data_IF_390043938800
#
_entry.id   IF_390043938800
#
_cell.length_a   1.000
_cell.length_b   1.000
_cell.length_c   1.000
_cell.angle_alpha   90.00
_cell.angle_beta   90.00
_cell.angle_gamma   90.00
#
_symmetry.space_group_name_H-M   'P 1'
#
loop_
_entity.id
_entity.type
_entity.pdbx_description
1 polymer ?
#
# COMPACT_ATOMS: atom_id res chain seq x y z
N UNK A 1 -23.15 4.83 -2.45
CA UNK A 1 -22.27 4.05 -3.54
C UNK A 1 -21.39 3.41 -2.19
N UNK A 2 -21.22 2.37 -2.67
CA UNK A 2 -20.41 1.19 -1.61
C UNK A 2 -20.02 -0.25 -2.58
N UNK A 3 -19.26 -0.86 -1.37
CA UNK A 3 -19.10 -2.18 -1.68
C UNK A 3 -20.12 -3.16 -1.62
N UNK A 4 -20.86 -3.81 -2.37
CA UNK A 4 -21.93 -4.92 -1.91
C UNK A 4 -21.03 -6.32 -2.26
N UNK A 5 -21.20 -7.20 -1.31
CA UNK A 5 -20.17 -8.14 -1.66
C UNK A 5 -21.32 -8.95 -1.99
N UNK A 6 -21.25 -10.66 -1.39
CA UNK A 6 -22.45 -12.02 -2.08
C UNK A 6 -22.42 -11.55 -2.95
N UNK A 7 -21.97 -10.85 -3.87
CA UNK A 7 -22.40 -10.94 -5.67
C UNK A 7 -23.94 -10.23 -5.42
N UNK A 8 -23.96 -8.87 -5.07
CA UNK A 8 -25.32 -7.98 -4.99
C UNK A 8 -25.27 -7.71 -6.56
N UNK A 9 -26.60 -7.63 -7.31
CA UNK A 9 -26.62 -7.00 -8.18
C UNK A 9 -28.02 -6.21 -8.67
N UNK A 10 -28.43 -5.71 -7.24
CA UNK A 10 -29.50 -4.77 -7.45
C UNK A 10 -28.84 -3.68 -6.92
N UNK A 11 -27.68 -3.43 -6.36
CA UNK A 11 -27.14 -2.04 -5.64
C UNK A 11 -25.98 -1.80 -6.44
N UNK A 12 -25.30 -2.89 -7.27
CA UNK A 12 -24.37 -2.43 -8.47
C UNK A 12 -24.58 -3.32 -9.58
N UNK A 13 -24.23 -2.64 -10.51
CA UNK A 13 -23.96 -3.58 -12.40
C UNK A 13 -23.05 -4.44 -12.69
N UNK A 14 -21.85 -4.72 -11.80
CA UNK A 14 -21.09 -5.71 -11.68
C UNK A 14 -20.39 -5.78 -10.39
N UNK A 15 -20.02 -7.19 -10.04
CA UNK A 15 -19.39 -7.42 -9.03
C UNK A 15 -17.89 -6.72 -9.24
N UNK A 16 -17.82 -5.22 -8.12
CA UNK A 16 -16.98 -4.75 -7.74
C UNK A 16 -15.32 -5.96 -8.09
N UNK A 17 -15.52 -7.10 -7.55
CA UNK A 17 -14.56 -8.26 -7.56
C UNK A 17 -13.56 -8.01 -8.77
N UNK A 18 -14.87 -8.26 -10.08
CA UNK A 18 -14.44 -8.66 -11.15
C UNK A 18 -13.81 -7.10 -11.98
N UNK A 19 -14.45 -6.25 -11.44
CA UNK A 19 -14.05 -4.88 -12.10
C UNK A 19 -13.06 -3.65 -11.49
N UNK A 20 -12.63 -4.20 -10.74
CA UNK A 20 -11.86 -3.19 -9.58
C UNK A 20 -12.66 -2.61 -8.20
N UNK A 21 -11.75 -2.20 -7.40
CA UNK A 21 -12.25 -1.95 -6.17
C UNK A 21 -13.24 -0.04 -5.93
N UNK A 22 -12.45 0.74 -6.72
CA UNK A 22 -12.81 1.88 -7.14
C UNK A 22 -13.54 2.00 -8.51
N UNK A 23 -13.30 0.74 -9.76
CA UNK A 23 -13.87 1.17 -10.46
C UNK A 23 -15.49 1.20 -10.27
N UNK A 24 -15.78 0.51 -9.93
CA UNK A 24 -17.36 -0.06 -9.52
C UNK A 24 -18.26 0.92 -9.04
N UNK A 25 -17.42 2.47 -8.72
CA UNK A 25 -18.17 3.87 -8.46
C UNK A 25 -18.54 4.22 -9.87
N UNK A 26 -18.00 4.45 -11.00
CA UNK A 26 -18.21 4.72 -11.86
C UNK A 26 -19.43 4.05 -12.44
N UNK A 27 -19.25 2.41 -12.70
CA UNK A 27 -20.24 1.49 -13.16
C UNK A 27 -21.61 1.70 -12.30
N UNK A 28 -21.93 1.98 -11.06
CA UNK A 28 -23.23 2.42 -9.98
C UNK A 28 -24.07 3.55 -10.87
N UNK A 29 -22.58 4.47 -11.30
CA UNK A 29 -23.37 5.81 -11.69
C UNK A 29 -23.50 5.99 -13.16
N UNK A 30 -22.56 4.91 -13.76
CA UNK A 30 -23.28 5.32 -15.08
C UNK A 30 -22.26 6.07 -16.08
N UNK A 31 -20.89 6.70 -15.48
CA UNK A 31 -20.08 7.11 -15.92
C UNK A 31 -18.81 6.52 -16.53
N UNK A 32 -17.94 7.35 -17.15
CA UNK A 32 -16.73 6.46 -17.61
C UNK A 32 -15.73 5.67 -16.37
N UNK A 33 -15.75 4.88 -16.06
CA UNK A 33 -15.21 3.78 -15.28
C UNK A 33 -13.17 4.47 -15.32
N UNK A 34 -12.73 4.92 -16.09
CA UNK A 34 -11.53 5.02 -15.90
C UNK A 34 -11.45 5.98 -14.69
N UNK A 35 -9.96 5.60 -14.10
CA UNK A 35 -9.65 5.75 -12.90
C UNK A 35 -8.86 7.20 -12.97
N UNK A 36 -9.06 8.09 -11.79
CA UNK A 36 -8.21 9.48 -11.81
C UNK A 36 -8.55 9.68 -10.59
N UNK A 37 -7.24 10.49 -10.23
CA UNK A 37 -6.78 10.79 -8.96
C UNK A 37 -8.10 11.96 -8.28
N UNK A 38 -8.04 12.16 -6.93
CA UNK A 38 -8.81 13.11 -6.44
C UNK A 38 -7.90 14.19 -6.92
N UNK A 39 -8.67 15.25 -6.84
CA UNK A 39 -7.56 16.95 -6.69
C UNK A 39 -7.49 17.43 -5.43
N UNK A 40 -5.78 17.58 -5.18
CA UNK A 40 -5.60 17.93 -3.58
C UNK A 40 -5.61 19.57 -4.04
N UNK A 41 -5.35 20.98 -2.65
CA UNK A 41 -5.13 21.96 -2.82
C UNK A 41 -3.92 22.20 -3.68
N UNK A 42 -3.68 22.82 -4.30
CA UNK A 42 -2.07 23.55 -4.98
C UNK A 42 -1.19 23.81 -3.73
N UNK A 43 -1.25 24.70 -2.76
CA UNK A 43 -0.78 25.13 -1.87
C UNK A 43 -0.66 23.91 -1.17
N UNK A 44 0.13 23.34 -0.74
CA UNK A 44 0.52 22.25 -0.06
C UNK A 44 2.19 22.34 0.52
N UNK A 45 2.70 22.90 1.08
CA UNK A 45 4.31 23.58 1.57
C UNK A 45 4.88 22.53 1.88
N UNK A 46 6.27 22.58 1.97
CA UNK A 46 7.48 21.61 2.29
C UNK A 46 7.58 22.14 2.88
N UNK A 47 7.63 21.18 4.66
CA UNK A 47 8.67 21.59 5.91
C UNK A 47 9.66 20.71 5.80
N UNK A 48 9.81 19.76 5.34
CA UNK A 48 11.24 18.52 5.46
C UNK A 48 12.06 19.30 4.17
N UNK A 49 13.34 19.69 4.59
CA UNK A 49 14.15 20.18 3.36
C UNK A 49 14.88 18.96 2.84
N UNK A 50 15.02 17.51 3.87
CA UNK A 50 16.36 16.52 3.31
C UNK A 50 15.47 16.00 2.22
N UNK A 51 16.09 14.87 1.34
CA UNK A 51 15.29 13.77 0.46
C UNK A 51 14.54 12.68 1.90
N UNK A 52 13.65 12.60 1.20
CA UNK A 52 12.97 11.55 2.02
C UNK A 52 11.54 10.55 1.19
N UNK A 53 11.57 9.41 1.97
CA UNK A 53 10.44 8.21 1.61
C UNK A 53 9.86 8.34 2.79
N UNK A 54 8.05 8.36 1.97
CA UNK A 54 7.40 8.19 3.09
C UNK A 54 6.78 6.62 3.01
N UNK A 55 6.70 6.12 3.93
CA UNK A 55 6.27 4.58 3.91
C UNK A 55 4.49 4.69 5.37
N UNK A 56 3.93 3.10 5.12
CA UNK A 56 2.71 2.81 5.65
C UNK A 56 2.71 1.88 5.33
N UNK A 57 2.83 1.13 6.63
CA UNK A 57 3.36 -0.54 7.20
C UNK A 57 1.49 -1.02 7.79
N UNK A 58 0.59 -0.07 7.96
CA UNK A 58 -0.96 -0.70 8.73
C UNK A 58 -1.99 -0.44 7.71
N UNK A 59 -2.84 -1.99 8.03
CA UNK A 59 -3.71 -2.23 6.90
C UNK A 59 -4.94 -2.59 8.22
N UNK A 60 -6.35 -2.35 8.06
CA UNK A 60 -7.51 -2.97 8.80
C UNK A 60 -7.31 -4.19 9.06
N UNK A 61 -6.93 -5.15 8.12
CA UNK A 61 -6.72 -6.60 8.37
C UNK A 61 -5.45 -7.43 7.95
N UNK A 62 -4.97 -8.37 9.04
CA UNK A 62 -3.50 -8.72 8.62
C UNK A 62 -3.23 -9.26 7.08
N UNK A 63 -4.43 -9.54 6.33
CA UNK A 63 -4.19 -10.15 5.11
C UNK A 63 -3.55 -9.04 4.06
N UNK A 64 -3.50 -7.85 4.56
CA UNK A 64 -3.20 -6.58 3.87
C UNK A 64 -1.83 -6.10 3.99
N UNK A 65 -1.62 -6.57 5.59
CA UNK A 65 0.09 -6.24 5.90
C UNK A 65 1.11 -6.76 5.04
N UNK A 66 2.24 -6.68 4.99
CA UNK A 66 3.50 -7.10 4.76
C UNK A 66 3.82 -8.52 5.44
N UNK A 67 3.72 -9.46 5.47
CA UNK A 67 3.97 -10.67 6.45
C UNK A 67 5.12 -11.48 6.76
N UNK A 68 6.07 -10.64 5.56
CA UNK A 68 7.48 -11.15 5.52
C UNK A 68 7.67 -10.73 6.65
N UNK A 69 8.60 -11.58 7.08
CA UNK A 69 9.37 -11.43 8.62
C UNK A 69 10.05 -10.49 8.73
N UNK A 70 11.41 -10.03 7.26
CA UNK A 70 12.49 -9.36 7.36
C UNK A 70 12.14 -7.92 6.51
N UNK A 71 10.74 -8.14 5.91
CA UNK A 71 10.96 -7.13 4.90
C UNK A 71 10.80 -5.75 4.75
N UNK A 72 9.98 -5.18 5.49
CA UNK A 72 10.19 -3.64 6.25
C UNK A 72 11.75 -3.50 6.66
N UNK A 73 12.19 -4.38 7.46
CA UNK A 73 13.79 -3.83 7.73
C UNK A 73 14.33 -4.01 6.70
N UNK A 74 14.93 -5.06 5.97
CA UNK A 74 15.77 -4.91 4.83
C UNK A 74 15.48 -3.39 3.54
N UNK A 75 13.77 -3.12 3.62
CA UNK A 75 13.59 -2.04 2.47
C UNK A 75 14.40 -0.57 3.54
N UNK A 76 13.98 -0.57 5.00
CA UNK A 76 13.93 0.35 5.73
C UNK A 76 15.68 0.50 5.39
N UNK A 77 16.77 -0.44 5.81
CA UNK A 77 17.68 -0.11 5.69
C UNK A 77 18.44 -0.03 4.56
N UNK A 78 18.03 -0.19 3.56
CA UNK A 78 18.52 -0.28 2.25
C UNK A 78 17.86 1.54 1.68
N UNK A 79 17.51 1.74 1.55
CA UNK A 79 16.72 3.57 2.21
C UNK A 79 17.41 4.29 2.73
N UNK A 80 17.86 3.81 4.04
CA UNK A 80 18.75 4.45 4.41
C UNK A 80 20.05 4.60 4.02
N UNK A 81 20.71 3.84 3.64
CA UNK A 81 22.20 3.16 3.07
C UNK A 81 22.74 4.49 1.49
N UNK A 82 21.19 4.31 0.97
CA UNK A 82 21.11 5.80 0.17
C UNK A 82 21.21 6.72 0.66
N UNK A 83 20.73 6.98 2.13
CA UNK A 83 20.86 8.57 2.50
C UNK A 83 19.40 8.97 2.37
N UNK A 84 18.34 8.35 2.14
CA UNK A 84 17.37 8.75 2.60
C UNK A 84 16.51 9.29 4.03
N UNK A 85 15.97 10.05 4.27
CA UNK A 85 15.12 9.69 5.01
C UNK A 85 13.95 8.68 5.08
N UNK A 86 13.75 8.40 6.19
CA UNK A 86 12.59 7.22 6.21
C UNK A 86 11.14 7.23 7.19
N UNK A 87 9.90 8.04 6.56
CA UNK A 87 9.46 8.65 7.46
C UNK A 87 8.04 7.71 7.21
N UNK A 88 7.80 6.78 8.43
CA UNK A 88 6.41 5.99 8.64
C UNK A 88 5.15 7.15 9.40
N UNK A 89 4.43 6.95 7.99
CA UNK A 89 3.00 8.05 8.16
C UNK A 89 1.94 7.41 8.61
N UNK A 90 2.11 6.28 9.16
CA UNK A 90 0.74 5.61 9.95
C UNK A 90 -0.02 6.22 10.61
N UNK A 91 -1.34 6.29 10.40
CA UNK A 91 -2.32 6.35 11.91
C UNK A 91 -1.86 5.58 13.51
N UNK A 92 -1.80 4.52 13.31
CA UNK A 92 -1.43 3.94 14.59
C UNK A 92 0.34 3.55 14.67
N UNK A 93 0.99 3.64 15.60
CA UNK A 93 2.35 3.08 15.70
C UNK A 93 2.50 1.94 15.97
N UNK A 94 1.80 1.12 16.33
CA UNK A 94 1.28 -0.04 17.04
C UNK A 94 -0.02 -0.18 16.50
N UNK A 95 -0.18 -1.44 15.40
CA UNK A 95 -1.78 -2.15 15.39
C UNK A 95 -1.88 -3.67 15.23
N UNK A 96 -2.81 -4.46 15.89
CA UNK A 96 -2.69 -5.44 16.13
C UNK A 96 -4.21 -5.98 16.80
N UNK A 97 -4.25 -7.72 16.76
CA UNK A 97 -5.46 -7.70 17.29
C UNK A 97 -4.84 -9.21 18.15
N UNK A 98 -5.47 -9.69 18.98
CA UNK A 98 -5.23 -10.50 20.01
C UNK A 98 -3.52 -10.93 20.56
N UNK A 99 -2.88 -12.41 19.66
CA UNK A 99 -1.28 -12.30 20.10
C UNK A 99 -0.45 -11.90 18.47
N UNK A 100 -1.19 -10.99 17.45
CA UNK A 100 -0.58 -10.32 16.44
C UNK A 100 -0.35 -9.07 16.76
N UNK A 101 0.44 -8.53 16.83
CA UNK A 101 1.20 -6.56 16.68
C UNK A 101 2.02 -6.38 16.11
N UNK A 102 1.70 -5.44 14.91
CA UNK A 102 2.93 -5.34 14.10
C UNK A 102 3.53 -3.64 14.31
N UNK A 103 4.36 -2.98 14.83
CA UNK A 103 4.75 -1.83 15.22
C UNK A 103 5.42 -1.47 14.02
N UNK A 104 5.66 0.37 14.09
CA UNK A 104 6.38 0.76 13.39
C UNK A 104 7.77 0.06 13.09
N UNK A 105 8.40 0.11 11.66
CA UNK A 105 9.69 -0.76 11.77
C UNK A 105 10.91 0.23 12.18
N UNK A 106 11.80 -0.86 12.50
CA UNK A 106 12.87 -0.15 13.35
C UNK A 106 14.06 0.76 12.14
N UNK A 107 14.44 2.00 12.97
CA UNK A 107 15.16 2.60 12.04
C UNK A 107 14.39 3.72 11.69
N UNK A 108 12.41 3.17 11.37
CA UNK A 108 12.21 4.45 10.38
C UNK A 108 11.53 5.55 11.36
N UNK A 109 11.07 6.75 10.96
CA UNK A 109 11.14 7.92 11.72
C UNK A 109 9.37 8.14 12.13
N UNK A 110 9.28 7.86 13.13
CA UNK A 110 7.68 8.37 13.99
C UNK A 110 7.24 9.57 13.11
N UNK A 111 6.59 9.75 12.31
CA UNK A 111 5.65 10.60 12.02
C UNK A 111 3.99 9.94 12.34
N UNK A 112 3.97 8.95 12.84
CA UNK A 112 2.39 8.44 13.13
C UNK A 112 1.42 9.21 14.05
N UNK A 113 0.31 8.87 14.07
CA UNK A 113 -0.86 8.90 15.04
C UNK A 113 -1.67 9.93 13.55
N UNK A 114 -2.99 10.97 14.51
CA UNK A 114 -4.63 10.79 13.77
C UNK A 114 -3.95 11.87 13.56
N UNK A 115 -3.47 12.61 12.57
CA UNK A 115 -2.99 13.72 11.74
C UNK A 115 -4.35 14.38 10.67
N UNK A 116 -4.29 15.79 10.18
CA UNK A 116 -5.04 16.09 9.09
C UNK A 116 -4.52 15.39 7.81
N UNK A 117 -5.29 14.90 6.95
CA UNK A 117 -4.93 14.01 5.83
C UNK A 117 -4.48 15.16 4.91
N UNK A 118 -4.75 16.68 4.91
CA UNK A 118 -4.12 17.20 4.50
C UNK A 118 -2.83 17.83 4.62
N UNK A 119 -2.15 17.50 6.22
CA UNK A 119 -0.17 17.29 6.56
C UNK A 119 0.07 16.34 5.76
N UNK A 120 -0.98 15.06 5.93
CA UNK A 120 0.09 13.60 4.84
C UNK A 120 0.15 13.93 3.80
N UNK A 121 -0.81 14.71 2.73
CA UNK A 121 -0.87 15.01 1.53
C UNK A 121 0.36 16.33 1.41
N UNK A 122 0.78 17.05 1.98
CA UNK A 122 1.77 17.85 1.87
C UNK A 122 2.90 16.81 2.18
N UNK A 123 3.29 16.10 3.46
CA UNK A 123 4.58 15.42 3.37
C UNK A 123 4.46 14.32 1.80
N UNK A 124 3.57 13.85 1.63
CA UNK A 124 3.48 13.33 0.24
C UNK A 124 3.72 13.54 -1.25
N UNK A 125 3.60 15.06 -0.97
CA UNK A 125 3.73 15.49 -2.24
C UNK A 125 5.16 15.82 -2.16
N UNK A 126 6.22 16.17 -1.63
CA UNK A 126 7.09 16.32 -1.50
C UNK A 126 8.48 15.30 -0.89
N UNK A 127 7.54 14.34 -0.83
CA UNK A 127 8.39 12.49 -0.74
C UNK A 127 9.01 12.41 -1.98
N UNK A 128 10.28 12.04 -2.17
CA UNK A 128 10.47 11.18 -3.45
C UNK A 128 9.93 10.25 -4.19
N UNK A 129 9.44 9.36 -3.03
CA UNK A 129 8.25 8.57 -3.85
C UNK A 129 7.39 8.06 -2.21
N UNK A 130 6.53 6.98 -1.82
CA UNK A 130 6.20 6.33 -1.12
C UNK A 130 6.02 4.90 -1.18
N UNK A 131 6.27 4.05 -0.43
CA UNK A 131 6.30 2.68 -0.12
C UNK A 131 4.85 2.06 0.86
N UNK A 132 3.80 1.29 -0.15
CA UNK A 132 3.00 1.12 1.23
C UNK A 132 2.02 -0.11 1.12
N UNK A 133 1.08 -0.39 1.34
CA UNK A 133 -0.09 -1.60 1.06
C UNK A 133 -0.97 -1.43 0.25
N UNK A 134 -2.04 -2.18 0.31
CA UNK A 134 -3.37 -2.13 -0.82
C UNK A 134 -4.14 -1.68 1.28
N UNK A 135 -4.05 -0.14 0.94
CA UNK A 135 -4.56 0.63 2.25
C UNK A 135 -4.74 2.22 1.68
N UNK A 136 -5.35 3.00 2.48
CA UNK A 136 -6.13 4.65 2.18
C UNK A 136 -4.46 5.50 1.87
N UNK A 137 -3.92 5.10 2.30
CA UNK A 137 -2.55 6.16 2.41
C UNK A 137 -1.55 5.81 1.16
N UNK A 138 -1.64 4.23 0.50
CA UNK A 138 -1.33 4.55 -1.25
C UNK A 138 -1.98 5.14 -2.16
N UNK A 139 -3.38 5.85 -1.72
CA UNK A 139 -4.37 6.19 -2.76
C UNK A 139 -4.38 8.12 -2.22
N UNK A 140 -3.75 7.97 -1.21
CA UNK A 140 -3.51 9.68 -0.81
C UNK A 140 -2.02 9.67 -1.69
N UNK A 141 -1.25 9.08 -1.41
CA UNK A 141 0.14 9.34 -1.80
C UNK A 141 -0.31 9.50 -4.27
N UNK A 142 -0.99 8.74 -4.20
CA UNK A 142 -1.01 8.80 -5.73
C UNK A 142 -1.83 10.03 -5.97
N UNK A 143 -2.91 10.60 -5.49
CA UNK A 143 -3.56 11.91 -5.19
C UNK A 143 -2.37 12.97 -5.21
N UNK A 144 -1.62 12.91 -4.05
CA UNK A 144 -0.50 14.15 -4.36
C UNK A 144 0.19 13.73 -5.19
N UNK A 145 0.10 13.16 -6.11
CA UNK A 145 1.55 13.09 -7.65
C UNK A 145 2.70 12.11 -7.01
N UNK A 146 2.49 11.93 -5.86
CA UNK A 146 4.24 10.66 -5.22
C UNK A 146 4.01 9.01 -6.26
N UNK A 147 5.35 9.14 -6.63
CA UNK A 147 5.53 7.46 -7.05
C UNK A 147 4.89 6.64 -5.97
N UNK A 148 4.52 5.61 -6.40
CA UNK A 148 3.79 4.61 -5.36
C UNK A 148 4.67 3.30 -5.35
N UNK A 149 5.24 2.79 -4.85
CA UNK A 149 5.70 0.88 -4.91
C UNK A 149 4.55 0.27 -3.54
N UNK A 150 3.59 -0.39 -4.55
CA UNK A 150 2.08 -0.73 -3.38
C UNK A 150 2.31 -2.34 -3.79
N UNK A 151 2.90 -2.79 -1.79
CA UNK A 151 2.82 -4.22 -1.55
C UNK A 151 1.98 -4.53 -1.65
N UNK A 152 1.17 -5.97 -2.21
CA UNK A 152 0.10 -6.37 -2.07
C UNK A 152 0.48 -7.94 -2.63
N UNK A 153 0.28 -9.12 -1.81
CA UNK A 153 -0.35 -10.53 -2.62
C UNK A 153 -1.59 -10.41 -2.09
N UNK A 154 -2.61 -9.33 -1.31
CA UNK A 154 -4.12 -10.24 -0.95
C UNK A 154 -5.41 -9.94 -2.65
N UNK A 155 -4.67 -9.04 -3.13
CA UNK A 155 -5.29 -8.42 -4.22
C UNK A 155 -4.49 -8.40 -5.56
N UNK A 156 -5.19 -8.44 -6.49
CA UNK A 156 -4.38 -8.47 -7.89
C UNK A 156 -4.04 -7.10 -8.39
N UNK A 157 -3.21 -7.16 -9.35
CA UNK A 157 -2.63 -5.28 -9.52
C UNK A 157 -4.12 -4.55 -10.00
N UNK A 158 -4.89 -4.92 -10.87
CA UNK A 158 -5.95 -4.51 -11.30
C UNK A 158 -7.58 -3.81 -10.66
N UNK A 159 -7.24 -4.29 -8.98
CA UNK A 159 -8.01 -4.04 -8.26
C UNK A 159 -7.57 -2.91 -7.30
N UNK A 160 -6.11 -1.99 -7.54
CA UNK A 160 -6.51 -0.49 -6.96
C UNK A 160 -5.95 -0.03 -8.00
N UNK A 161 -5.31 1.14 -7.86
CA UNK A 161 -5.17 2.55 -9.00
C UNK A 161 -3.58 1.68 -10.00
N UNK A 162 -3.52 1.95 -11.04
CA UNK A 162 -2.56 1.35 -11.62
C UNK A 162 -0.93 2.52 -11.32
N UNK A 163 0.07 1.52 -10.91
CA UNK A 163 1.14 1.51 -10.40
C UNK A 163 2.21 0.51 -11.50
N UNK A 164 3.03 1.24 -12.32
CA UNK A 164 4.25 0.23 -12.43
C UNK A 164 4.92 -0.09 -11.54
N UNK A 165 5.12 0.33 -10.53
CA UNK A 165 5.70 0.02 -9.20
C UNK A 165 5.20 -1.41 -8.18
N UNK A 166 4.16 -1.84 -9.22
CA UNK A 166 3.38 -2.53 -7.95
C UNK A 166 4.34 -4.15 -7.51
N UNK A 167 3.75 -4.62 -6.74
CA UNK A 167 5.07 -5.31 -6.15
C UNK A 167 3.45 -6.58 -5.83
N UNK A 168 4.07 -7.84 -6.41
CA UNK A 168 3.51 -8.96 -5.87
C UNK A 168 4.33 -10.74 -6.62
N UNK A 169 3.76 -11.26 -5.85
CA UNK A 169 4.39 -12.89 -6.06
C UNK A 169 2.82 -13.47 -6.67
N UNK A 170 3.46 -14.09 -8.03
CA UNK A 170 2.25 -14.46 -8.47
C UNK A 170 2.32 -16.06 -8.29
N UNK A 171 3.50 -16.99 -7.90
CA UNK A 171 4.26 -18.54 -7.60
C UNK A 171 3.62 -18.70 -6.41
N UNK A 172 2.86 -18.03 -5.33
CA UNK A 172 2.23 -18.15 -4.23
C UNK A 172 0.35 -18.49 -4.10
N UNK A 173 0.21 -18.70 -3.08
CA UNK A 173 -1.38 -18.26 -2.54
C UNK A 173 -1.31 -16.50 -3.22
N UNK A 174 -1.93 -16.30 -3.96
CA UNK A 174 -2.87 -14.92 -3.90
C UNK A 174 -4.11 -14.50 -4.19
N UNK A 175 -4.52 -13.39 -4.27
CA UNK A 175 -5.39 -12.39 -4.63
C UNK A 175 -7.15 -13.16 -4.11
N UNK A 176 -7.13 -13.60 -2.72
CA UNK A 176 -8.26 -13.41 -1.88
C UNK A 176 -8.66 -12.17 -2.05
N UNK A 177 -9.29 -11.06 -1.65
CA UNK A 177 -10.24 -10.28 -2.33
C UNK A 177 -10.69 -10.27 -3.27
N UNK A 178 -9.78 -10.56 -4.53
CA UNK A 178 -10.12 -10.97 -6.00
C UNK A 178 -11.52 -12.08 -6.40
N UNK A 179 -11.25 -13.38 -5.16
CA UNK A 179 -11.93 -14.18 -5.60
C UNK A 179 -13.32 -14.43 -5.46
N UNK A 180 -14.08 -14.68 -6.25
CA UNK A 180 -15.50 -14.97 -6.47
C UNK A 180 -16.10 -16.05 -5.36
N UNK A 181 -15.06 -17.15 -5.14
CA UNK A 181 -15.34 -18.57 -5.01
C UNK A 181 -15.53 -18.36 -3.11
N UNK A 182 -14.73 -16.99 -2.51
CA UNK A 182 -14.76 -16.41 -1.54
C UNK A 182 -15.40 -15.38 -0.96
N UNK A 183 -15.35 -15.70 0.41
CA UNK A 183 -16.71 -13.97 0.58
C UNK A 183 -15.80 -13.31 1.73
N UNK A 184 -15.35 -12.28 1.91
CA UNK A 184 -14.54 -11.30 2.79
C UNK A 184 -15.84 -11.06 4.20
N UNK A 185 -14.88 -11.63 5.03
CA UNK A 185 -15.02 -11.27 7.06
C UNK A 185 -14.93 -10.08 7.28
N UNK A 186 -15.93 -9.13 7.13
CA UNK A 186 -15.41 -7.77 7.75
C UNK A 186 -14.80 -7.94 9.80
N UNK A 187 -15.45 -9.08 9.81
CA UNK A 187 -15.21 -9.26 11.50
C UNK A 187 -14.00 -9.82 12.21
N UNK A 188 -13.37 -10.17 10.66
CA UNK A 188 -12.26 -11.33 11.29
C UNK A 188 -10.81 -10.29 10.67
N UNK A 189 -10.05 -10.03 11.69
CA UNK A 189 -8.91 -9.46 11.49
C UNK A 189 -7.84 -10.56 10.39
N UNK A 190 -8.19 -12.01 11.01
CA UNK A 190 -7.20 -12.64 10.65
C UNK A 190 -7.98 -13.54 9.51
N UNK A 191 -8.01 -13.35 8.67
CA UNK A 191 -8.91 -13.48 6.81
C UNK A 191 -8.21 -13.60 6.44
N UNK A 192 -8.32 -15.09 6.60
CA UNK A 192 -7.62 -15.84 4.97
C UNK A 192 -7.73 -17.06 4.61
N UNK A 193 -8.61 -17.32 3.76
CA UNK A 193 -9.90 -18.03 3.50
C UNK A 193 -9.64 -19.52 3.36
N UNK A 194 -8.43 -18.96 2.59
CA UNK A 194 -7.87 -20.56 1.66
C UNK A 194 -6.73 -21.49 2.85
N UNK A 195 -5.80 -20.74 3.96
CA UNK A 195 -4.83 -20.97 4.60
C UNK A 195 -5.13 -20.71 6.07
N UNK A 196 -6.02 -19.89 6.74
CA UNK A 196 -6.30 -19.76 7.69
C UNK A 196 -6.07 -21.05 8.87
N UNK A 197 -5.10 -20.70 9.72
CA UNK A 197 -4.56 -21.58 10.96
C UNK A 197 -3.43 -22.46 10.31
N UNK A 198 -2.91 -22.49 9.47
CA UNK A 198 -1.85 -23.63 8.38
C UNK A 198 -0.64 -22.72 8.63
N UNK A 199 0.59 -23.91 8.36
CA UNK A 199 2.01 -22.81 7.88
C UNK A 199 1.57 -21.78 6.84
N UNK A 200 0.78 -22.87 5.50
CA UNK A 200 0.86 -21.58 4.38
C UNK A 200 -0.24 -20.06 5.04
N UNK A 201 -0.67 -19.41 6.13
CA UNK A 201 -1.24 -18.54 6.48
C UNK A 201 -0.82 -17.21 5.83
N UNK A 202 -1.30 -16.42 5.74
CA UNK A 202 -0.92 -15.59 5.00
C UNK A 202 0.61 -15.54 3.93
N UNK A 203 0.34 -16.54 3.07
CA UNK A 203 1.77 -16.81 2.24
C UNK A 203 1.84 -15.67 1.12
N UNK A 204 0.74 -15.32 0.75
CA UNK A 204 0.55 -14.08 -0.38
C UNK A 204 1.44 -12.94 -0.10
N UNK A 205 1.69 -13.01 0.70
CA UNK A 205 2.48 -11.45 1.15
C UNK A 205 3.88 -11.91 2.00
N UNK A 206 3.92 -12.89 2.87
CA UNK A 206 5.11 -13.57 3.31
C UNK A 206 6.09 -14.05 2.38
N UNK A 207 5.83 -14.60 0.98
CA UNK A 207 6.71 -14.79 -0.05
C UNK A 207 7.10 -13.67 -0.89
N UNK A 208 6.54 -12.34 -0.46
CA UNK A 208 7.08 -11.07 -0.88
C UNK A 208 8.02 -10.65 -0.29
N UNK A 209 9.13 -10.92 -1.16
CA UNK A 209 10.80 -10.66 -0.29
C UNK A 209 11.05 -8.92 0.02
N UNK A 210 12.12 -8.85 1.17
CA UNK A 210 12.38 -7.44 0.88
C UNK A 210 12.99 -7.35 -0.77
N UNK A 211 14.74 -7.98 -1.09
CA UNK A 211 15.20 -7.91 -2.24
C UNK A 211 14.03 -7.88 -3.31
N UNK A 212 12.94 -8.12 -3.51
CA UNK A 212 11.82 -8.15 -4.43
C UNK A 212 11.14 -6.85 -4.91
N UNK A 213 11.10 -6.11 -2.89
CA UNK A 213 10.61 -4.87 -3.22
C UNK A 213 11.82 -3.61 -3.34
N UNK A 214 13.04 -4.23 -2.98
CA UNK A 214 14.38 -3.01 -3.39
C UNK A 214 14.24 -3.00 -4.69
N UNK A 215 14.46 -4.26 -5.27
CA UNK A 215 14.87 -4.04 -6.94
C UNK A 215 13.77 -3.41 -7.81
N UNK A 216 12.13 -3.35 -6.71
CA UNK A 216 11.38 -2.69 -7.52
C UNK A 216 11.65 -1.05 -7.47
N UNK A 217 12.30 -0.50 -6.46
CA UNK A 217 12.73 0.81 -5.69
C UNK A 217 13.98 0.85 -6.42
N UNK A 218 14.53 0.07 -6.49
CA UNK A 218 15.67 0.63 -7.73
C UNK A 218 15.33 0.67 -8.99
N UNK A 219 14.57 0.35 -9.92
CA UNK A 219 13.56 0.37 -11.05
C UNK A 219 13.12 1.73 -10.68
N UNK A 220 12.33 2.24 -9.68
CA UNK A 220 11.74 3.46 -9.85
C UNK A 220 12.33 4.74 -9.76
N UNK A 221 13.32 4.34 -8.77
CA UNK A 221 14.73 5.45 -9.39
C UNK A 221 15.24 5.57 -10.14
N UNK A 222 15.60 4.18 -10.84
CA UNK A 222 15.93 4.65 -12.48
C UNK A 222 15.49 5.32 -13.44
N UNK A 223 13.85 4.80 -13.44
CA UNK A 223 12.65 5.54 -14.17
C UNK A 223 12.66 7.03 -14.18
N UNK A 224 13.05 7.37 -13.08
CA UNK A 224 12.91 8.69 -12.62
C UNK A 224 13.54 9.43 -12.27
N UNK A 225 15.19 8.50 -13.25
CA UNK A 225 16.24 9.34 -12.59
C UNK A 225 16.46 10.07 -11.29
N UNK A 226 16.01 9.36 -10.24
CA UNK A 226 16.15 9.75 -8.65
C UNK A 226 17.79 9.46 -8.47
N UNK A 227 18.82 10.67 -8.45
CA UNK A 227 20.29 10.72 -7.60
C UNK A 227 19.76 10.08 -6.15
N UNK A 228 20.48 8.83 -5.41
CA UNK A 228 20.54 9.26 -3.83
C UNK A 228 21.19 10.54 -3.49
N UNK A 229 20.43 10.38 -2.40
CA UNK A 229 21.56 11.81 -1.44
C UNK A 229 22.92 11.44 -0.71
N UNK A 230 23.11 9.92 -1.04
CA UNK A 230 24.56 9.67 -1.11
C UNK A 230 25.19 9.42 -2.35
N UNK A 231 24.79 9.00 -3.26
CA UNK A 231 25.63 9.46 -4.68
C UNK A 231 25.73 10.76 -4.80
N UNK A 232 24.84 11.91 -4.21
CA UNK A 232 25.20 13.30 -4.75
C UNK A 232 26.56 13.78 -3.88
N UNK A 233 27.25 13.01 -2.93
CA UNK A 233 27.90 13.43 -1.88
C UNK A 233 29.47 13.21 -2.38
N UNK A 234 29.46 12.37 -4.07
CA UNK A 234 30.38 12.07 -4.38
C UNK A 234 31.16 12.69 -5.85
#
# INVERSE_FOLDING_TARGET
>A
MGLFFKGDTDHQPYDFRQVGLHHTAGYILGVDPQESAPRLPEDLPREIAEPYVCIATKATTLAKMWNNGYGWDLVVDHLKQLGYRVLCIDKERIQGLGHVWSQIPHDAEDFTGDRPLLERAAMLRHAEFFVGLSSGLSWLAWSAGTPVVMISGFTLPTNEFATPYRVINTHACHACWNAMDTEFDHKDYFWCPRHKGTEQAYECTRAITGQQVINVIERLRKDLQLTAPNEQKK
#
